data_IF_240929529025
#
_entry.id   IF_240929529025
#
_cell.length_a   1.000
_cell.length_b   1.000
_cell.length_c   1.000
_cell.angle_alpha   90.00
_cell.angle_beta   90.00
_cell.angle_gamma   90.00
#
_symmetry.space_group_name_H-M   'P 1'
#
loop_
_entity.id
_entity.type
_entity.pdbx_description
1 polymer ?
#
# COMPACT_ATOMS: atom_id res chain seq x y z
N UNK A 1 -29.86 20.02 34.51
CA UNK A 1 -29.49 19.46 33.11
C UNK A 1 -29.92 18.20 32.57
N UNK A 2 -30.28 18.43 31.23
CA UNK A 2 -31.48 17.48 30.64
C UNK A 2 -30.41 16.72 29.93
N UNK A 3 -30.73 15.06 31.06
CA UNK A 3 -30.16 14.24 29.91
C UNK A 3 -30.42 14.22 28.74
N UNK A 4 -29.25 14.27 28.33
CA UNK A 4 -29.53 13.91 26.45
C UNK A 4 -30.01 12.38 26.15
N UNK A 5 -30.84 11.87 25.92
CA UNK A 5 -31.77 10.80 25.48
C UNK A 5 -30.31 10.40 23.98
N UNK A 6 -29.67 9.77 24.41
CA UNK A 6 -29.20 8.95 22.78
C UNK A 6 -31.06 8.31 22.00
N UNK A 7 -30.92 8.79 21.10
CA UNK A 7 -31.77 8.55 20.21
C UNK A 7 -31.00 7.73 19.62
N UNK A 8 -31.39 6.09 19.57
CA UNK A 8 -30.86 5.06 18.76
C UNK A 8 -31.40 5.27 17.03
N UNK A 9 -30.90 5.81 16.53
CA UNK A 9 -31.49 6.61 15.10
C UNK A 9 -32.13 4.69 14.39
N UNK A 10 -33.47 4.60 13.49
CA UNK A 10 -33.49 3.59 12.95
C UNK A 10 -32.66 3.40 11.44
N UNK A 11 -32.73 1.87 11.21
CA UNK A 11 -31.89 1.79 9.84
C UNK A 11 -32.32 2.59 8.87
N UNK A 12 -33.74 2.78 8.59
CA UNK A 12 -34.18 3.83 7.81
C UNK A 12 -33.67 5.32 8.21
N UNK A 13 -33.68 5.99 9.21
CA UNK A 13 -33.36 7.09 9.39
C UNK A 13 -31.61 7.37 9.29
N UNK A 14 -30.48 5.85 9.75
CA UNK A 14 -29.20 6.23 8.92
C UNK A 14 -29.32 6.17 7.71
N UNK A 15 -29.83 5.26 6.78
CA UNK A 15 -29.54 5.23 5.67
C UNK A 15 -29.74 6.69 4.96
N UNK A 16 -31.00 7.26 5.18
CA UNK A 16 -31.28 9.17 4.97
C UNK A 16 -30.26 9.67 4.76
N UNK A 17 -29.18 9.99 6.47
CA UNK A 17 -28.19 10.76 6.39
C UNK A 17 -27.58 9.93 5.73
N UNK A 18 -26.76 9.15 5.51
CA UNK A 18 -26.15 8.27 4.45
C UNK A 18 -26.03 8.66 3.08
N UNK A 19 -27.45 8.83 2.42
CA UNK A 19 -27.16 8.82 1.12
C UNK A 19 -27.56 10.46 0.56
N UNK A 20 -27.73 11.23 2.14
CA UNK A 20 -27.66 12.59 2.04
C UNK A 20 -25.80 13.30 2.17
N UNK A 21 -25.14 12.87 3.04
CA UNK A 21 -24.06 13.18 3.06
C UNK A 21 -22.56 12.47 2.10
N UNK A 22 -23.34 11.46 1.38
CA UNK A 22 -22.19 10.25 0.03
C UNK A 22 -23.13 10.90 -0.87
N UNK A 23 -23.52 11.71 -1.43
CA UNK A 23 -24.52 11.90 -2.47
C UNK A 23 -23.93 11.95 -3.49
N UNK A 24 -23.77 10.86 -4.79
CA UNK A 24 -22.70 10.79 -5.79
C UNK A 24 -23.91 11.70 -7.19
N UNK A 25 -24.92 12.25 -7.07
CA UNK A 25 -25.17 13.12 -8.15
C UNK A 25 -24.53 14.52 -7.64
N UNK A 26 -24.11 14.54 -7.06
CA UNK A 26 -23.43 16.46 -6.29
C UNK A 26 -22.12 16.07 -6.85
N UNK A 27 -21.42 15.32 -7.31
CA UNK A 27 -19.87 15.02 -7.03
C UNK A 27 -19.41 15.20 -8.98
N UNK A 28 -18.99 16.01 -9.03
CA UNK A 28 -18.23 16.14 -10.09
C UNK A 28 -16.99 15.21 -10.68
N UNK A 29 -17.15 14.32 -11.88
CA UNK A 29 -16.16 13.60 -12.05
C UNK A 29 -14.84 14.52 -12.33
N UNK A 30 -14.10 13.45 -12.16
CA UNK A 30 -12.20 13.63 -12.31
C UNK A 30 -12.40 13.36 -14.19
N UNK A 31 -11.39 13.96 -14.39
CA UNK A 31 -10.92 13.67 -15.73
C UNK A 31 -9.71 12.74 -15.94
N UNK A 32 -9.88 11.48 -16.41
CA UNK A 32 -8.85 10.46 -16.12
C UNK A 32 -7.47 11.07 -16.79
N UNK A 33 -7.54 11.89 -17.75
CA UNK A 33 -5.99 12.28 -18.13
C UNK A 33 -5.60 13.27 -17.25
N UNK A 34 -6.22 13.81 -16.01
CA UNK A 34 -5.08 14.01 -14.78
C UNK A 34 -5.32 13.87 -13.80
N UNK A 35 -5.70 12.60 -13.69
CA UNK A 35 -4.99 11.58 -12.59
C UNK A 35 -3.91 11.02 -12.74
N UNK A 36 -2.82 11.32 -11.51
CA UNK A 36 -1.05 11.27 -11.97
C UNK A 36 -0.93 9.40 -12.15
N UNK A 37 0.47 9.39 -12.44
CA UNK A 37 0.50 8.19 -12.32
C UNK A 37 0.75 7.15 -11.70
N UNK A 38 1.45 7.50 -10.31
CA UNK A 38 0.79 7.02 -8.96
C UNK A 38 -0.87 6.79 -8.64
N UNK A 39 -1.43 7.67 -8.93
CA UNK A 39 -3.02 6.81 -8.52
C UNK A 39 -3.23 5.47 -9.34
N UNK A 40 -2.88 6.82 -10.73
CA UNK A 40 -3.04 5.19 -11.76
C UNK A 40 -2.69 3.40 -11.18
N UNK A 41 -1.80 3.77 -10.80
CA UNK A 41 -1.00 2.43 -10.27
C UNK A 41 -2.02 1.82 -9.54
N UNK A 42 -2.05 2.79 -8.12
CA UNK A 42 -3.18 2.72 -7.04
C UNK A 42 -4.42 1.79 -7.43
N UNK A 43 -5.09 2.69 -8.23
CA UNK A 43 -6.41 2.39 -9.05
C UNK A 43 -6.66 0.96 -9.32
N UNK A 44 -5.77 0.87 -10.72
CA UNK A 44 -5.22 -0.38 -11.27
C UNK A 44 -5.08 -1.58 -10.53
N UNK A 45 -3.94 -1.46 -9.59
CA UNK A 45 -4.16 -2.48 -8.26
C UNK A 45 -5.24 -2.89 -7.40
N UNK A 46 -6.27 -1.88 -6.96
CA UNK A 46 -7.12 -1.73 -6.21
C UNK A 46 -8.26 -2.77 -6.88
N UNK A 47 -8.37 -2.63 -8.39
CA UNK A 47 -9.50 -3.09 -9.35
C UNK A 47 -8.83 -4.91 -9.18
N UNK A 48 -7.92 -5.05 -9.31
CA UNK A 48 -7.00 -5.94 -9.39
C UNK A 48 -6.86 -6.99 -8.13
N UNK A 49 -6.80 -6.42 -7.18
CA UNK A 49 -7.22 -7.04 -5.61
C UNK A 49 -8.67 -7.01 -4.66
N UNK A 50 -9.50 -5.74 -5.40
CA UNK A 50 -10.81 -5.26 -4.40
C UNK A 50 -11.95 -5.18 -5.13
N UNK A 51 -11.95 -5.93 -6.43
CA UNK A 51 -13.16 -6.16 -6.82
C UNK A 51 -13.51 -8.04 -6.90
N UNK A 52 -14.72 -8.12 -7.24
CA UNK A 52 -15.20 -9.07 -7.37
C UNK A 52 -15.70 -9.57 -9.28
N UNK A 53 -16.45 -10.46 -9.44
CA UNK A 53 -17.11 -11.06 -10.98
C UNK A 53 -17.68 -9.78 -11.23
N UNK A 54 -18.88 -8.76 -10.54
CA UNK A 54 -19.50 -7.97 -11.28
C UNK A 54 -19.18 -6.73 -10.88
N UNK A 55 -17.26 -6.79 -10.75
CA UNK A 55 -16.89 -5.45 -11.35
C UNK A 55 -17.58 -4.40 -11.62
N UNK A 56 -18.30 -3.75 -10.33
CA UNK A 56 -18.93 -2.53 -10.49
C UNK A 56 -19.05 -1.74 -9.24
N UNK A 57 -17.76 -2.26 -8.27
CA UNK A 57 -17.33 -0.98 -7.37
C UNK A 57 -16.39 -1.80 -6.89
N UNK A 58 -15.64 -1.30 -6.30
CA UNK A 58 -14.16 -1.57 -5.21
C UNK A 58 -14.77 -2.04 -3.67
N UNK A 59 -14.58 -3.22 -3.10
CA UNK A 59 -14.69 -3.72 -2.07
C UNK A 59 -14.43 -3.39 -1.33
N UNK A 60 -14.65 -3.18 0.46
CA UNK A 60 -13.85 -3.13 1.36
C UNK A 60 -12.28 -4.09 1.59
N UNK A 61 -11.48 -3.27 2.73
CA UNK A 61 -10.12 -3.80 2.42
C UNK A 61 -10.47 -4.83 3.33
N UNK A 62 -11.54 -5.28 4.65
CA UNK A 62 -11.71 -5.86 5.27
C UNK A 62 -12.92 -7.41 4.83
N UNK A 63 -13.00 -7.15 3.27
CA UNK A 63 -13.67 -8.22 2.74
C UNK A 63 -13.28 -9.50 3.25
N UNK A 64 -13.69 -10.69 3.61
CA UNK A 64 -13.43 -11.94 3.86
C UNK A 64 -13.26 -13.05 2.63
N UNK A 65 -13.78 -12.19 1.33
CA UNK A 65 -13.45 -13.16 0.04
C UNK A 65 -12.07 -12.53 -0.67
N UNK A 66 -11.40 -11.76 -0.07
CA UNK A 66 -10.57 -11.32 -0.64
C UNK A 66 -8.96 -12.21 -0.72
N UNK A 67 -8.74 -13.07 -2.09
CA UNK A 67 -7.92 -13.96 -1.88
C UNK A 67 -6.13 -13.08 -1.99
N UNK A 68 -6.32 -12.05 -2.42
CA UNK A 68 -4.93 -10.61 -2.97
C UNK A 68 -5.05 -9.90 -1.90
N UNK A 69 -3.72 -9.78 -1.48
CA UNK A 69 -3.46 -8.31 -0.44
C UNK A 69 -3.12 -6.97 -2.28
N UNK A 70 -3.37 -5.97 -1.87
CA UNK A 70 -3.40 -5.12 -2.33
C UNK A 70 -2.00 -4.53 -2.42
N UNK A 71 -1.26 -4.08 -1.42
CA UNK A 71 0.03 -3.73 -1.41
C UNK A 71 0.63 -4.81 -0.15
N UNK A 72 1.69 -4.45 0.26
CA UNK A 72 3.03 -4.98 1.05
C UNK A 72 2.20 -5.24 2.29
N UNK A 73 1.51 -4.05 3.27
CA UNK A 73 1.45 -4.18 4.49
C UNK A 73 -0.22 -3.25 4.43
N UNK A 74 -0.59 -3.20 5.80
CA UNK A 74 -2.58 -2.73 5.75
C UNK A 74 -2.21 -0.82 5.63
N UNK A 75 -1.07 -0.86 6.16
CA UNK A 75 -1.32 0.95 6.44
C UNK A 75 -1.13 1.44 5.07
N UNK A 76 -0.15 0.69 4.15
CA UNK A 76 -0.26 0.80 2.51
C UNK A 76 -1.43 0.80 2.37
N UNK A 77 -2.17 0.12 2.38
CA UNK A 77 -3.94 -0.10 1.82
C UNK A 77 -4.41 1.14 2.43
N UNK A 78 -4.26 1.29 3.34
CA UNK A 78 -4.86 2.18 3.82
C UNK A 78 -4.80 3.70 3.32
N UNK A 79 -3.81 3.90 3.10
CA UNK A 79 -2.83 5.27 2.53
C UNK A 79 -3.25 5.32 0.87
N UNK A 80 -3.41 4.20 0.14
CA UNK A 80 -3.64 3.86 -1.39
C UNK A 80 -4.96 4.48 -1.11
N UNK A 81 -6.27 3.67 -1.00
CA UNK A 81 -7.11 4.36 -0.55
C UNK A 81 -7.84 5.94 -0.04
N UNK A 82 -7.01 6.39 0.76
CA UNK A 82 -6.63 7.88 1.60
C UNK A 82 -6.31 8.53 0.30
N UNK A 83 -5.44 8.22 -0.51
CA UNK A 83 -4.81 8.72 -1.79
C UNK A 83 -5.77 9.10 -3.01
N UNK A 84 -6.66 8.03 -3.02
CA UNK A 84 -7.98 7.95 -3.81
C UNK A 84 -8.92 9.06 -3.64
N UNK A 85 -9.49 8.77 -2.20
CA UNK A 85 -10.69 9.03 -1.87
C UNK A 85 -10.30 10.77 -1.77
N UNK A 86 -9.15 11.48 -1.17
CA UNK A 86 -8.52 12.67 -1.08
C UNK A 86 -8.70 13.54 -2.42
N UNK A 87 -8.29 12.78 -3.58
CA UNK A 87 -7.71 13.09 -4.85
C UNK A 87 -9.74 12.98 -5.39
N UNK A 88 -10.64 12.73 -4.53
CA UNK A 88 -12.10 12.78 -5.31
C UNK A 88 -12.18 11.62 -6.55
N UNK A 89 -10.97 10.39 -6.68
CA UNK A 89 -11.43 9.46 -7.65
C UNK A 89 -11.94 8.49 -7.45
N UNK A 90 -11.88 8.44 -5.94
CA UNK A 90 -12.89 7.18 -5.66
C UNK A 90 -13.84 8.14 -4.72
N UNK A 91 -15.29 7.23 -4.21
CA UNK A 91 -16.14 8.00 -4.00
C UNK A 91 -16.48 6.51 -2.96
N UNK A 92 -16.93 7.05 -1.19
CA UNK A 92 -17.51 6.45 -0.48
C UNK A 92 -19.27 6.01 -0.87
N UNK A 93 -19.38 4.40 -1.46
CA UNK A 93 -20.93 4.07 -1.92
C UNK A 93 -21.55 4.12 -0.34
N UNK A 94 -22.77 5.02 -0.19
CA UNK A 94 -23.15 4.99 0.55
C UNK A 94 -24.35 3.87 0.68
N UNK A 95 -24.38 2.44 -0.95
CA UNK A 95 -25.10 1.39 0.01
C UNK A 95 -24.51 0.59 0.47
N UNK A 96 -23.14 0.70 0.86
CA UNK A 96 -22.06 0.35 1.91
C UNK A 96 -22.93 0.02 3.66
N UNK A 97 -22.58 -1.33 4.00
CA UNK A 97 -23.19 -1.58 5.52
C UNK A 97 -23.50 -0.37 6.34
N UNK A 98 -24.56 -0.15 7.08
CA UNK A 98 -24.97 1.07 7.89
C UNK A 98 -23.78 0.97 8.99
N UNK A 99 -23.07 -0.12 9.74
CA UNK A 99 -21.67 -0.31 10.91
C UNK A 99 -21.26 -0.08 10.24
N UNK A 100 -20.32 0.25 9.04
CA UNK A 100 -19.51 1.01 8.55
C UNK A 100 -19.33 2.49 8.48
N UNK A 101 -20.65 2.79 9.07
CA UNK A 101 -20.36 4.31 8.93
C UNK A 101 -20.91 4.53 10.47
N UNK A 102 -20.47 6.59 10.72
CA UNK A 102 -20.42 6.41 11.95
C UNK A 102 -21.51 7.37 12.45
N UNK A 103 -22.26 7.51 13.16
CA UNK A 103 -23.14 8.48 13.59
C UNK A 103 -23.29 9.14 15.41
N UNK A 104 -22.88 10.80 15.22
CA UNK A 104 -23.34 11.38 16.21
C UNK A 104 -24.43 12.24 16.28
N UNK A 105 -24.97 12.75 17.22
CA UNK A 105 -25.88 13.71 17.37
C UNK A 105 -27.03 13.55 16.28
N UNK A 106 -27.55 12.41 15.77
CA UNK A 106 -28.24 12.12 14.56
C UNK A 106 -27.52 12.70 12.83
N UNK A 107 -26.54 12.68 12.72
CA UNK A 107 -26.00 12.92 11.53
C UNK A 107 -24.79 11.56 11.63
N UNK A 108 -24.92 11.56 10.23
CA UNK A 108 -23.62 10.80 9.79
C UNK A 108 -22.43 11.63 9.94
N UNK A 109 -21.31 11.36 10.67
CA UNK A 109 -20.14 12.02 10.98
C UNK A 109 -18.75 11.55 10.37
N UNK A 110 -18.61 10.15 9.88
CA UNK A 110 -17.69 9.70 9.08
C UNK A 110 -17.87 8.27 8.72
N UNK A 111 -17.32 7.72 8.32
CA UNK A 111 -17.18 5.96 8.18
C UNK A 111 -15.50 5.84 8.48
N UNK A 112 -15.77 4.06 8.08
CA UNK A 112 -14.48 3.43 8.52
C UNK A 112 -13.63 3.20 7.22
N UNK A 113 -12.75 3.68 6.89
CA UNK A 113 -12.18 3.37 4.94
C UNK A 113 -11.80 1.77 4.84
N UNK A 114 -11.49 0.74 5.62
CA UNK A 114 -11.12 -0.42 5.25
C UNK A 114 -12.86 -1.34 5.50
N UNK A 115 -13.90 -0.49 6.11
CA UNK A 115 -14.93 -1.09 5.95
C UNK A 115 -16.32 -0.83 5.14
N UNK A 116 -15.64 -0.24 4.46
CA UNK A 116 -17.04 1.04 2.81
C UNK A 116 -16.10 0.70 1.81
N UNK A 117 -17.49 -0.03 0.92
CA UNK A 117 -17.19 -0.12 -0.43
C UNK A 117 -16.83 1.47 -0.87
N UNK A 118 -16.50 1.20 -2.40
CA UNK A 118 -16.14 2.73 -3.27
C UNK A 118 -16.46 2.64 -4.59
N UNK A 119 -16.94 3.58 -5.07
CA UNK A 119 -17.52 3.84 -6.31
C UNK A 119 -16.05 5.10 -6.92
N UNK A 120 -15.83 4.64 -8.33
CA UNK A 120 -15.07 4.91 -8.91
C UNK A 120 -15.35 6.41 -9.87
N UNK A 121 -14.85 7.50 -9.76
CA UNK A 121 -15.50 8.73 -10.15
C UNK A 121 -14.36 9.24 -11.38
N UNK A 122 -14.23 8.69 -12.28
CA UNK A 122 -13.42 9.02 -13.62
C UNK A 122 -14.41 9.73 -14.84
N UNK A 123 -13.59 10.26 -15.67
CA UNK A 123 -14.43 10.37 -17.32
C UNK A 123 -13.84 10.47 -18.11
N UNK A 124 -14.18 10.40 -19.31
CA UNK A 124 -13.02 9.77 -20.63
C UNK A 124 -13.40 11.31 -21.21
N UNK A 125 -14.18 11.79 -20.95
CA UNK A 125 -14.49 13.32 -21.80
C UNK A 125 -16.34 13.52 -21.40
N UNK A 126 -16.67 14.88 -21.22
CA UNK A 126 -18.25 15.49 -21.06
C UNK A 126 -18.32 15.00 -19.50
N UNK A 127 -17.73 14.88 -18.46
CA UNK A 127 -18.29 14.78 -17.16
C UNK A 127 -18.94 13.82 -16.84
N UNK A 128 -19.34 13.18 -17.36
CA UNK A 128 -19.69 11.71 -17.26
C UNK A 128 -19.21 10.63 -16.86
N UNK A 129 -19.33 10.01 -15.88
CA UNK A 129 -18.86 9.15 -14.98
C UNK A 129 -18.65 7.65 -15.92
N UNK A 130 -17.38 7.32 -15.87
CA UNK A 130 -17.27 5.98 -16.75
C UNK A 130 -17.70 4.79 -15.69
N UNK A 131 -18.24 3.77 -16.25
CA UNK A 131 -17.90 2.66 -15.86
C UNK A 131 -16.81 1.79 -15.38
N UNK A 132 -16.92 0.93 -14.66
CA UNK A 132 -15.55 0.38 -13.65
C UNK A 132 -14.86 -0.33 -14.93
N UNK A 133 -15.57 -0.90 -15.81
CA UNK A 133 -14.71 -1.93 -16.82
C UNK A 133 -14.22 -0.90 -17.77
N UNK A 134 -14.28 0.22 -18.10
CA UNK A 134 -13.80 1.15 -18.95
C UNK A 134 -12.70 1.27 -18.35
N UNK A 135 -13.17 2.34 -17.24
CA UNK A 135 -11.90 2.97 -16.15
C UNK A 135 -10.69 2.07 -16.49
N UNK A 136 -11.06 0.39 -16.22
CA UNK A 136 -9.66 -0.60 -15.72
C UNK A 136 -8.96 -0.75 -17.11
N UNK A 137 -9.90 -1.16 -18.60
CA UNK A 137 -9.04 -0.54 -19.57
C UNK A 137 -8.33 0.20 -20.24
N UNK A 138 -8.98 1.42 -19.56
CA UNK A 138 -8.35 2.89 -20.37
C UNK A 138 -6.80 3.48 -19.05
N UNK A 139 -7.13 2.40 -17.64
CA UNK A 139 -5.92 3.16 -16.92
C UNK A 139 -4.41 2.28 -17.52
N UNK A 140 -4.89 0.42 -17.89
CA UNK A 140 -3.93 -0.33 -18.14
C UNK A 140 -3.24 -0.29 -19.46
N UNK A 141 -4.24 0.50 -20.16
CA UNK A 141 -4.06 1.09 -21.71
C UNK A 141 -2.50 2.31 -21.62
N UNK A 142 -2.67 2.93 -20.62
CA UNK A 142 -2.42 3.92 -20.29
C UNK A 142 -1.05 3.38 -19.47
N UNK A 143 -0.69 3.15 -18.74
CA UNK A 143 0.41 2.42 -17.80
C UNK A 143 0.94 1.83 -18.73
N UNK A 144 0.27 0.66 -19.88
CA UNK A 144 1.35 -0.26 -20.15
C UNK A 144 1.81 0.49 -21.50
N UNK A 145 1.36 1.90 -21.89
CA UNK A 145 2.11 2.59 -22.85
C UNK A 145 2.89 3.86 -21.83
N UNK A 146 2.74 3.71 -20.60
CA UNK A 146 4.00 5.19 -20.31
C UNK A 146 4.89 4.72 -20.52
N UNK A 147 6.13 5.63 -20.92
CA UNK A 147 7.25 6.08 -20.91
C UNK A 147 8.05 7.18 -20.42
N UNK A 148 8.21 7.14 -19.04
CA UNK A 148 8.90 8.55 -18.17
C UNK A 148 10.03 9.17 -19.29
N UNK A 149 9.20 10.18 -19.61
CA UNK A 149 10.29 11.75 -20.95
C UNK A 149 11.13 12.32 -19.89
N UNK A 150 10.25 13.19 -18.95
CA UNK A 150 10.89 13.70 -18.53
C UNK A 150 11.78 13.43 -16.83
N UNK A 151 12.93 14.36 -16.31
CA UNK A 151 12.98 13.73 -15.15
C UNK A 151 11.93 13.55 -13.78
N UNK A 152 11.20 14.88 -13.90
CA UNK A 152 10.10 14.64 -12.82
C UNK A 152 9.55 13.35 -12.79
N UNK A 153 8.86 12.85 -14.18
CA UNK A 153 8.43 11.43 -14.03
C UNK A 153 9.57 10.00 -13.89
N UNK A 154 10.48 10.45 -14.18
CA UNK A 154 11.76 9.13 -13.78
C UNK A 154 11.82 9.28 -12.28
N UNK A 155 11.87 10.57 -11.53
CA UNK A 155 11.66 10.74 -10.19
C UNK A 155 9.96 9.77 -9.87
N UNK A 156 9.23 10.38 -10.15
CA UNK A 156 7.87 9.58 -9.54
C UNK A 156 8.23 7.85 -9.77
N UNK A 157 8.62 7.46 -10.82
CA UNK A 157 8.78 5.87 -11.00
C UNK A 157 9.90 5.70 -9.97
N UNK A 158 11.18 6.26 -9.91
CA UNK A 158 11.83 5.37 -8.79
C UNK A 158 11.53 6.05 -7.41
N UNK A 159 10.70 6.96 -7.03
CA UNK A 159 10.05 7.11 -5.47
C UNK A 159 9.45 6.13 -5.41
N UNK A 160 8.68 5.45 -6.42
CA UNK A 160 7.74 4.54 -6.26
C UNK A 160 8.05 3.36 -5.83
N UNK A 161 9.16 3.19 -6.50
CA UNK A 161 10.23 1.57 -6.71
C UNK A 161 10.69 2.03 -5.35
N UNK A 162 11.30 2.66 -4.77
CA UNK A 162 11.78 2.63 -3.19
C UNK A 162 10.79 2.86 -2.02
N UNK A 163 9.38 3.18 -2.61
CA UNK A 163 8.17 3.34 -1.15
C UNK A 163 7.56 1.74 -1.23
N UNK A 164 7.35 1.05 -2.66
CA UNK A 164 6.91 -0.16 -2.86
C UNK A 164 7.61 -1.25 -1.70
N UNK A 165 9.72 -1.52 -1.84
CA UNK A 165 10.56 -1.96 -1.47
C UNK A 165 10.29 -1.91 0.07
N UNK A 166 10.09 -0.69 1.00
CA UNK A 166 10.31 0.11 1.84
C UNK A 166 9.21 -0.81 3.21
N UNK A 167 8.42 -0.78 1.80
CA UNK A 167 7.04 -1.21 2.66
C UNK A 167 7.06 -2.65 2.38
N UNK A 168 7.35 -3.52 1.58
CA UNK A 168 8.02 -4.90 1.67
C UNK A 168 8.87 -5.33 2.58
N UNK A 169 9.80 -4.51 3.13
CA UNK A 169 10.56 -4.77 4.11
C UNK A 169 10.14 -4.44 5.12
N UNK A 170 9.19 -3.54 5.63
CA UNK A 170 8.46 -3.37 7.04
C UNK A 170 7.59 -4.65 7.03
N UNK A 171 6.71 -4.65 6.03
CA UNK A 171 5.98 -5.94 6.25
C UNK A 171 6.45 -7.69 6.64
N UNK A 172 7.91 -7.84 6.32
CA UNK A 172 8.80 -8.72 7.07
C UNK A 172 9.11 -8.38 8.38
N UNK A 173 9.21 -7.15 8.67
CA UNK A 173 9.45 -7.07 10.34
C UNK A 173 8.30 -7.17 11.03
N UNK A 174 6.91 -7.10 10.56
CA UNK A 174 6.00 -6.70 10.82
C UNK A 174 5.50 -8.77 11.58
N UNK A 175 5.87 -9.50 10.21
CA UNK A 175 5.07 -10.31 10.24
C UNK A 175 6.78 -11.39 11.32
N UNK A 176 7.70 -11.26 11.37
CA UNK A 176 8.95 -11.94 12.22
C UNK A 176 8.96 -10.78 13.93
N UNK A 177 7.78 -9.98 13.63
CA UNK A 177 7.71 -9.59 15.36
C UNK A 177 6.72 -10.37 15.71
N UNK A 178 4.95 -10.67 14.78
CA UNK A 178 4.32 -11.09 15.34
C UNK A 178 4.91 -13.20 15.48
N UNK A 179 5.65 -13.33 14.75
CA UNK A 179 5.80 -14.79 14.74
C UNK A 179 6.00 -15.06 16.25
N UNK A 180 7.05 -14.07 16.83
CA UNK A 180 7.70 -14.42 18.32
C UNK A 180 6.61 -12.94 19.34
N UNK A 181 5.16 -12.76 19.17
CA UNK A 181 4.36 -12.26 19.81
C UNK A 181 4.53 -11.36 20.24
N UNK A 182 5.52 -10.16 19.75
CA UNK A 182 5.70 -8.80 20.10
C UNK A 182 5.00 -8.03 18.78
N UNK A 183 4.75 -6.79 20.04
CA UNK A 183 4.47 -5.51 19.60
C UNK A 183 5.55 -4.35 19.54
N UNK A 184 6.25 -4.49 18.29
CA UNK A 184 6.95 -3.47 17.98
C UNK A 184 6.47 -2.51 16.53
N UNK A 185 6.37 -1.25 16.95
CA UNK A 185 6.13 -0.12 16.05
C UNK A 185 7.40 0.28 15.27
N UNK A 186 7.51 0.47 13.81
CA UNK A 186 8.56 0.95 14.01
C UNK A 186 8.88 2.39 13.69
N UNK A 187 9.90 2.68 14.64
CA UNK A 187 10.33 4.65 14.73
C UNK A 187 10.98 4.98 13.18
N UNK A 188 10.77 6.13 13.05
CA UNK A 188 11.54 7.07 12.46
C UNK A 188 12.63 6.51 11.98
N UNK A 189 14.09 6.59 13.12
CA UNK A 189 14.92 5.60 12.90
C UNK A 189 15.00 4.47 11.76
N UNK A 190 14.41 3.95 12.36
CA UNK A 190 14.51 2.37 11.45
C UNK A 190 13.93 2.24 9.94
N UNK A 191 13.26 3.43 10.01
CA UNK A 191 12.70 3.82 8.49
C UNK A 191 13.76 4.56 7.60
N UNK A 192 14.31 5.14 8.13
CA UNK A 192 15.73 6.13 7.50
C UNK A 192 16.99 4.87 7.13
N UNK A 193 17.32 3.92 8.41
CA UNK A 193 17.87 2.74 7.70
C UNK A 193 17.69 1.76 7.01
N UNK A 194 16.19 1.12 6.87
CA UNK A 194 15.80 0.45 5.80
C UNK A 194 15.84 1.42 4.28
N UNK A 195 15.83 2.61 4.47
CA UNK A 195 16.09 3.25 3.41
C UNK A 195 17.87 3.57 2.80
N UNK A 196 18.65 3.09 4.12
CA UNK A 196 20.04 3.51 3.94
C UNK A 196 19.94 2.09 3.17
N UNK A 197 19.78 0.67 3.38
CA UNK A 197 20.31 -0.32 3.05
C UNK A 197 19.67 -0.87 1.62
N UNK A 198 18.45 -0.23 1.41
CA UNK A 198 17.75 -0.34 -0.29
C UNK A 198 18.61 0.54 -1.10
N UNK A 199 19.23 1.12 -0.83
CA UNK A 199 20.20 1.92 -2.23
C UNK A 199 21.76 0.50 -2.35
N UNK A 200 21.70 -0.51 -1.79
CA UNK A 200 22.58 -1.05 -1.82
C UNK A 200 22.55 -2.58 -1.95
N UNK A 201 21.02 -2.75 -1.06
CA UNK A 201 20.36 -3.99 -1.28
C UNK A 201 18.87 -4.30 -1.93
N UNK A 202 19.01 -5.50 -2.11
CA UNK A 202 17.49 -5.95 -2.77
C UNK A 202 16.96 -6.53 -1.11
N UNK A 203 15.24 -6.64 -1.12
CA UNK A 203 14.85 -6.61 -0.44
C UNK A 203 14.83 -8.15 0.21
N UNK A 204 14.86 -8.82 -0.58
CA UNK A 204 15.59 -10.91 -0.27
C UNK A 204 16.93 -10.52 0.45
N UNK A 205 17.87 -9.78 0.51
CA UNK A 205 18.86 -9.65 1.24
C UNK A 205 18.66 -8.89 2.50
N UNK A 206 17.94 -7.83 2.61
CA UNK A 206 17.51 -7.22 3.84
C UNK A 206 16.66 -7.98 4.81
N UNK A 207 16.02 -9.22 4.00
CA UNK A 207 15.11 -9.91 5.16
C UNK A 207 16.29 -10.82 6.36
N UNK A 208 17.50 -11.44 5.51
CA UNK A 208 18.46 -11.89 6.24
C UNK A 208 19.08 -11.16 7.11
N UNK A 209 19.31 -9.49 6.68
CA UNK A 209 19.86 -8.97 7.95
C UNK A 209 18.83 -8.21 9.04
N UNK A 210 17.49 -8.78 8.45
CA UNK A 210 16.14 -8.64 9.33
C UNK A 210 16.20 -9.54 10.69
N UNK A 211 16.38 -10.81 10.02
CA UNK A 211 16.35 -11.97 10.39
C UNK A 211 17.47 -12.20 11.76
N UNK A 212 18.91 -11.65 11.64
CA UNK A 212 19.90 -11.22 11.96
C UNK A 212 19.42 -10.29 13.20
N UNK A 213 18.98 -9.45 12.47
CA UNK A 213 18.71 -8.07 13.90
C UNK A 213 18.16 -8.31 14.92
N UNK A 214 16.88 -9.22 14.43
CA UNK A 214 15.47 -9.29 15.59
C UNK A 214 15.89 -10.69 16.46
N UNK A 215 16.98 -11.23 15.69
CA UNK A 215 17.75 -12.36 16.59
C UNK A 215 17.83 -12.06 17.78
N UNK A 216 19.38 -11.23 17.57
CA UNK A 216 20.32 -10.61 18.39
C UNK A 216 19.67 -9.92 19.36
N UNK A 217 18.48 -9.03 19.10
CA UNK A 217 17.49 -8.23 19.81
C UNK A 217 17.00 -9.10 20.77
N UNK A 218 16.67 -10.18 20.55
CA UNK A 218 15.64 -11.39 20.95
C UNK A 218 16.47 -11.90 22.10
N UNK A 219 17.48 -12.49 22.01
CA UNK A 219 18.78 -13.12 22.48
C UNK A 219 18.94 -11.85 23.51
N UNK A 220 19.51 -10.84 23.26
CA UNK A 220 19.57 -9.77 24.53
C UNK A 220 18.97 -9.68 25.54
N UNK A 221 17.53 -9.32 25.15
CA UNK A 221 16.24 -9.22 26.13
C UNK A 221 15.88 -10.75 26.71
N UNK A 222 16.17 -11.56 26.24
CA UNK A 222 15.55 -13.13 26.92
C UNK A 222 16.69 -13.35 28.26
N UNK A 223 17.75 -12.34 28.08
CA UNK A 223 18.61 -12.43 29.59
C UNK A 223 18.24 -11.44 30.58
N UNK A 224 16.86 -10.24 30.30
CA UNK A 224 16.63 -9.75 31.16
C UNK A 224 15.36 -9.91 31.92
N UNK A 225 15.32 -9.65 33.05
CA UNK A 225 14.14 -9.39 33.74
C UNK A 225 12.88 -9.21 33.67
N UNK A 226 11.19 -9.89 33.35
CA UNK A 226 10.31 -9.90 32.80
C UNK A 226 9.57 -8.71 32.97
N UNK A 227 9.66 -7.75 33.27
CA UNK A 227 9.34 -6.04 34.05
C UNK A 227 10.15 -5.25 33.21
N UNK A 228 11.33 -5.35 32.64
CA UNK A 228 12.28 -4.37 32.30
C UNK A 228 12.41 -4.74 30.66
N UNK A 229 11.83 -5.47 29.98
CA UNK A 229 12.35 -5.84 28.53
C UNK A 229 11.40 -5.20 27.69
N UNK A 230 12.38 -4.56 26.60
CA UNK A 230 11.84 -3.37 25.66
C UNK A 230 12.65 -3.77 24.48
N UNK A 231 11.41 -4.79 24.40
CA UNK A 231 11.83 -5.73 22.81
C UNK A 231 12.02 -4.80 21.77
N UNK A 232 12.64 -4.86 20.74
CA UNK A 232 12.93 -3.68 19.71
C UNK A 232 13.67 -2.41 19.82
N UNK A 233 13.99 -2.16 20.96
CA UNK A 233 14.82 -0.91 21.18
C UNK A 233 16.32 -1.38 20.69
N UNK A 234 16.99 -2.32 20.00
CA UNK A 234 17.97 -2.83 19.67
C UNK A 234 18.33 -2.73 18.15
N UNK A 235 16.91 -3.25 17.79
CA UNK A 235 16.83 -3.52 16.08
C UNK A 235 17.53 -2.47 15.16
N UNK A 236 16.71 -1.15 15.48
CA UNK A 236 17.25 0.23 14.39
C UNK A 236 18.72 -0.22 14.19
N UNK A 237 19.69 -0.07 15.62
CA UNK A 237 20.88 -0.18 15.60
C UNK A 237 21.64 -0.95 14.86
N UNK A 238 21.04 -2.58 14.79
CA UNK A 238 21.66 -3.77 14.69
C UNK A 238 21.36 -3.92 13.55
N UNK A 239 20.30 -3.32 13.02
CA UNK A 239 19.78 -3.25 11.00
C UNK A 239 21.27 -2.29 10.52
N UNK A 240 21.28 -1.23 11.32
CA UNK A 240 22.30 -0.50 10.74
C UNK A 240 23.99 -1.25 10.88
N UNK A 241 24.66 -1.35 11.80
CA UNK A 241 25.54 -2.09 12.06
C UNK A 241 25.73 -3.59 11.54
N UNK A 242 24.45 -4.39 11.24
CA UNK A 242 24.88 -5.98 10.25
C UNK A 242 24.83 -4.93 8.34
N UNK A 243 24.31 -3.79 8.38
CA UNK A 243 24.24 -3.24 7.06
C UNK A 243 25.36 -2.62 7.01
N UNK A 244 26.54 -1.73 7.60
CA UNK A 244 27.58 -1.37 7.68
C UNK A 244 28.52 -2.33 7.16
N UNK A 245 28.26 -3.65 8.34
CA UNK A 245 29.30 -5.05 7.88
C UNK A 245 29.10 -5.42 6.67
N UNK A 246 27.85 -5.87 5.86
CA UNK A 246 27.71 -6.26 4.71
C UNK A 246 28.25 -5.63 3.49
N UNK A 247 27.80 -3.96 4.00
CA UNK A 247 28.71 -3.09 3.15
C UNK A 247 30.00 -2.93 2.62
N UNK A 248 30.65 -3.46 3.86
CA UNK A 248 32.53 -3.70 3.99
C UNK A 248 32.61 -4.82 3.52
N UNK A 249 31.75 -5.97 3.49
CA UNK A 249 32.00 -7.31 2.78
C UNK A 249 32.36 -8.25 4.00
N UNK A 250 32.59 -7.91 5.26
CA UNK A 250 32.71 -8.44 6.55
C UNK A 250 31.44 -9.70 6.98
N UNK A 251 30.45 -9.35 6.34
CA UNK A 251 29.35 -9.88 6.52
C UNK A 251 28.75 -10.61 5.27
N UNK A 252 28.80 -11.94 5.35
CA UNK A 252 27.49 -12.75 3.88
C UNK A 252 26.46 -12.55 4.32
N UNK A 253 25.57 -11.83 3.38
CA UNK A 253 23.86 -11.67 3.61
C UNK A 253 23.82 -12.57 2.29
N UNK A 254 22.57 -13.30 2.43
CA UNK A 254 21.77 -14.02 2.02
C UNK A 254 20.61 -13.77 1.23
N UNK A 255 19.86 -14.02 -0.29
CA UNK A 255 18.70 -13.66 -0.56
C UNK A 255 18.11 -14.65 -0.44
N UNK A 256 16.86 -14.32 0.73
CA UNK A 256 15.46 -14.87 1.54
C UNK A 256 14.81 -15.28 0.26
N UNK A 257 14.22 -16.51 0.57
CA UNK A 257 12.59 -16.27 -0.47
C UNK A 257 11.92 -15.46 0.24
N UNK A 258 10.50 -15.51 -0.76
CA UNK A 258 9.05 -14.72 0.02
C UNK A 258 8.95 -15.83 0.77
N UNK A 259 8.52 -14.97 2.39
CA UNK A 259 7.47 -15.84 3.17
C UNK A 259 5.91 -16.45 2.64
N UNK A 260 5.34 -17.60 2.56
CA UNK A 260 4.59 -17.94 1.91
C UNK A 260 3.18 -17.18 2.60
N UNK A 261 3.40 -16.37 3.80
CA UNK A 261 2.38 -15.64 4.42
C UNK A 261 2.58 -14.56 3.74
N UNK A 262 3.43 -13.97 2.99
CA UNK A 262 4.19 -12.57 2.85
C UNK A 262 4.53 -12.61 1.44
N UNK A 263 2.85 -13.18 0.49
CA UNK A 263 2.76 -13.39 -1.00
C UNK A 263 2.86 -11.93 -1.00
N UNK A 264 3.66 -11.74 -2.75
CA UNK A 264 3.31 -10.49 -3.78
C UNK A 264 2.04 -9.53 -3.73
N UNK A 265 1.74 -8.58 -3.09
CA UNK A 265 0.97 -7.75 -3.72
C UNK A 265 0.31 -7.70 -5.03
N UNK A 266 -1.04 -7.32 -5.06
CA UNK A 266 -1.11 -6.58 -6.50
C UNK A 266 -0.59 -5.94 -7.41
N UNK A 267 -0.12 -4.99 -6.27
CA UNK A 267 0.05 -3.18 -6.45
C UNK A 267 1.87 -3.52 -6.77
N UNK A 268 2.44 -4.66 -6.56
CA UNK A 268 3.82 -5.25 -7.14
C UNK A 268 3.92 -5.34 -8.38
N UNK A 269 2.70 -6.70 -8.63
CA UNK A 269 2.03 -7.21 -9.65
C UNK A 269 2.06 -6.41 -10.69
N UNK A 270 1.37 -5.26 -10.37
CA UNK A 270 1.05 -3.79 -11.90
C UNK A 270 2.36 -3.73 -12.32
N UNK A 271 2.97 -3.04 -11.05
CA UNK A 271 4.59 -2.45 -11.44
C UNK A 271 5.06 -2.84 -12.04
N UNK A 272 5.74 -4.42 -11.43
CA UNK A 272 6.85 -4.51 -12.35
C UNK A 272 6.67 -6.01 -13.31
N UNK A 273 5.49 -6.58 -13.24
CA UNK A 273 5.11 -7.40 -14.13
C UNK A 273 4.10 -7.10 -15.39
N UNK A 274 3.06 -6.39 -15.04
CA UNK A 274 2.32 -6.22 -16.25
C UNK A 274 3.34 -4.41 -16.61
N UNK A 275 3.17 -3.54 -16.29
CA UNK A 275 3.67 -2.47 -16.56
C UNK A 275 5.44 -2.39 -17.03
N UNK A 276 6.10 -3.09 -16.38
CA UNK A 276 7.55 -3.47 -16.80
C UNK A 276 8.10 -4.94 -17.32
N UNK A 277 7.00 -5.66 -17.66
CA UNK A 277 7.62 -6.88 -18.10
C UNK A 277 7.86 -7.52 -17.44
N UNK A 278 8.48 -7.72 -16.23
CA UNK A 278 9.22 -8.05 -15.49
C UNK A 278 8.68 -9.51 -14.86
N UNK A 279 9.43 -10.10 -14.18
CA UNK A 279 9.11 -10.79 -12.59
C UNK A 279 9.31 -10.16 -11.26
N UNK A 280 9.78 -10.76 -10.37
CA UNK A 280 9.66 -10.09 -9.29
C UNK A 280 10.74 -9.43 -8.97
N UNK A 281 11.71 -9.17 -9.90
CA UNK A 281 12.87 -8.32 -9.42
C UNK A 281 12.78 -7.41 -8.53
N UNK A 282 12.09 -6.69 -8.27
CA UNK A 282 11.40 -5.70 -6.94
C UNK A 282 12.02 -6.33 -5.56
N UNK A 283 11.91 -7.85 -5.62
CA UNK A 283 12.43 -8.32 -4.40
C UNK A 283 13.72 -8.91 -4.53
N UNK A 284 13.87 -8.90 -5.96
CA UNK A 284 15.65 -9.71 -5.52
C UNK A 284 16.81 -8.72 -6.30
N UNK A 285 16.42 -7.74 -6.63
CA UNK A 285 17.61 -6.91 -6.92
C UNK A 285 17.52 -5.38 -6.32
N UNK A 286 18.67 -4.64 -5.87
CA UNK A 286 18.53 -3.85 -5.34
C UNK A 286 17.60 -2.68 -6.34
N UNK A 287 16.84 -2.02 -5.46
CA UNK A 287 15.77 -0.96 -6.41
C UNK A 287 16.93 0.34 -6.95
N UNK A 288 18.35 0.31 -6.65
CA UNK A 288 19.24 1.57 -7.57
C UNK A 288 19.41 1.26 -8.47
N UNK A 289 20.05 -0.74 -8.53
CA UNK A 289 20.50 -1.86 -9.18
C UNK A 289 19.08 -1.64 -10.57
N UNK A 290 18.04 -2.11 -10.21
CA UNK A 290 17.07 -2.07 -10.75
C UNK A 290 16.48 -0.70 -12.00
N UNK A 291 16.77 0.31 -11.58
CA UNK A 291 16.07 1.67 -12.11
C UNK A 291 17.48 1.90 -12.87
N UNK A 292 18.50 1.85 -12.58
CA UNK A 292 20.03 1.81 -13.46
C UNK A 292 20.13 0.86 -14.65
N UNK A 293 19.65 -0.44 -14.31
CA UNK A 293 20.05 -1.27 -15.21
C UNK A 293 18.93 -1.90 -15.84
N UNK A 294 17.76 -1.95 -15.51
CA UNK A 294 16.26 -2.61 -15.88
C UNK A 294 15.72 -1.25 -16.22
N UNK A 295 15.27 -0.44 -15.50
CA UNK A 295 13.68 0.76 -16.04
C UNK A 295 14.86 1.43 -16.86
N UNK A 296 15.77 2.35 -16.76
CA UNK A 296 16.10 2.94 -17.37
C UNK A 296 16.52 2.29 -19.30
N UNK A 297 17.08 1.08 -19.31
CA UNK A 297 17.07 0.73 -20.68
C UNK A 297 15.80 0.43 -20.98
N UNK A 298 14.50 -0.20 -20.00
CA UNK A 298 13.37 -0.44 -20.42
C UNK A 298 12.37 1.03 -21.69
N UNK A 299 13.04 2.54 -20.98
CA UNK A 299 12.28 3.78 -21.09
C UNK A 299 13.23 4.30 -22.13
N UNK A 300 14.88 3.91 -22.35
CA UNK A 300 15.41 4.63 -23.64
C UNK A 300 15.44 3.51 -24.98
N UNK A 301 14.89 2.19 -24.78
CA UNK A 301 14.81 1.14 -26.00
C UNK A 301 13.38 1.36 -26.79
N UNK A 302 12.80 2.33 -26.39
CA UNK A 302 11.15 2.33 -26.95
C UNK A 302 11.58 3.71 -28.01
N UNK A 303 12.26 4.66 -28.05
CA UNK A 303 13.14 5.30 -28.72
C UNK A 303 13.10 5.31 -30.44
N UNK A 304 13.13 3.75 -31.31
CA UNK A 304 13.10 3.51 -32.22
C UNK A 304 12.19 3.75 -33.15
#
# INVERSE_FOLDING_TARGET
MKKQKSQNLSKKEKLKLVMAKYCLKSKKSIELKTVSYREKLYLLAAFRALTNESFNMILPLNNEGLFKTLSPNKDMDENILDCLYSSDIILVNPGSDLDSFQFKNNKCVGFKVDEVSWIVNLSSQNGKRLELSDCYRLIYDNLTKFVPTSEKERNQVYSFTMNLALNEVESYIQFKMDELNYRYELGKKTYIYIFQLLNFLSVSEIYDIIDKAIDVDYLSNSRIELKTKCYGSGISSNLLELGEMAKREELSIKKMPRKKSLNRSELSRVFYQLIHMGGDEGFVNCPIDFWNETLTNCYTSTSE
#
